data_IF_213293606382
#
_entry.id   IF_213293606382
#
_cell.length_a   1.000
_cell.length_b   1.000
_cell.length_c   1.000
_cell.angle_alpha   90.00
_cell.angle_beta   90.00
_cell.angle_gamma   90.00
#
_symmetry.space_group_name_H-M   'P 1'
#
loop_
_entity.id
_entity.type
_entity.pdbx_description
1 polymer ?
#
# COMPACT_ATOMS: atom_id res chain seq x y z
N UNK A 1 -25.78 40.74 -61.96
CA UNK A 1 -26.91 41.32 -60.68
C UNK A 1 -26.57 40.45 -59.66
N UNK A 2 -26.25 40.84 -58.38
CA UNK A 2 -26.36 40.56 -56.89
C UNK A 2 -27.90 40.11 -56.17
N UNK A 3 -27.96 38.96 -56.23
CA UNK A 3 -28.71 38.59 -54.68
C UNK A 3 -28.05 38.32 -53.54
N UNK A 4 -27.87 38.78 -52.73
CA UNK A 4 -28.32 38.89 -51.69
C UNK A 4 -28.50 37.83 -50.72
N UNK A 5 -27.82 37.73 -49.56
CA UNK A 5 -27.18 37.04 -48.36
C UNK A 5 -29.11 37.32 -47.25
N UNK A 6 -29.74 36.23 -47.60
CA UNK A 6 -30.44 36.42 -46.13
C UNK A 6 -30.04 35.62 -44.92
N UNK A 7 -29.35 36.39 -43.87
CA UNK A 7 -28.44 36.31 -42.51
C UNK A 7 -30.62 36.05 -41.76
N UNK A 8 -29.81 34.27 -41.16
CA UNK A 8 -30.84 34.21 -40.78
C UNK A 8 -30.88 34.94 -38.85
N UNK A 9 -31.84 35.95 -38.62
CA UNK A 9 -32.16 36.59 -37.43
C UNK A 9 -32.70 35.58 -36.53
N UNK A 10 -31.19 35.03 -36.01
CA UNK A 10 -31.25 34.03 -34.77
C UNK A 10 -31.71 34.80 -33.42
N UNK A 11 -32.98 35.10 -33.50
CA UNK A 11 -33.58 35.96 -32.51
C UNK A 11 -32.92 35.12 -30.93
N UNK A 12 -32.15 35.64 -30.35
CA UNK A 12 -32.29 34.82 -28.80
C UNK A 12 -32.82 36.64 -28.11
N UNK A 13 -33.99 35.84 -27.59
CA UNK A 13 -34.74 36.79 -26.35
C UNK A 13 -34.31 36.55 -25.00
N UNK A 14 -33.55 37.70 -25.03
CA UNK A 14 -33.02 37.73 -23.56
C UNK A 14 -34.42 38.34 -22.52
N UNK A 15 -35.08 37.44 -22.14
CA UNK A 15 -36.16 37.38 -21.33
C UNK A 15 -35.44 38.26 -20.04
N UNK A 16 -36.56 39.40 -19.40
CA UNK A 16 -35.99 40.02 -18.48
C UNK A 16 -36.13 39.52 -17.29
N UNK A 17 -34.65 39.60 -16.14
CA UNK A 17 -34.42 39.50 -15.36
C UNK A 17 -35.09 37.67 -14.11
N UNK A 18 -33.40 37.48 -13.89
CA UNK A 18 -33.36 36.06 -12.58
C UNK A 18 -31.77 37.19 -12.53
N UNK A 19 -32.31 37.60 -10.96
CA UNK A 19 -31.15 37.91 -10.15
C UNK A 19 -29.78 37.20 -10.45
N UNK A 20 -28.63 37.61 -10.49
CA UNK A 20 -27.46 37.05 -10.19
C UNK A 20 -27.58 36.87 -8.57
N UNK A 21 -27.85 35.62 -8.23
CA UNK A 21 -27.66 35.10 -6.66
C UNK A 21 -26.55 35.62 -5.87
N UNK A 22 -26.59 36.37 -5.35
CA UNK A 22 -24.76 36.27 -4.51
C UNK A 22 -25.20 35.42 -3.04
N UNK A 23 -25.09 34.37 -3.26
CA UNK A 23 -26.76 33.67 -2.26
C UNK A 23 -25.18 32.06 -2.23
N UNK A 24 -23.44 32.02 -2.31
CA UNK A 24 -23.09 31.13 -2.06
C UNK A 24 -22.12 31.79 -1.16
N UNK A 25 -23.02 32.30 -0.49
CA UNK A 25 -21.88 32.81 1.09
C UNK A 25 -21.93 31.77 2.23
N UNK A 26 -21.77 30.07 2.10
CA UNK A 26 -21.35 29.35 3.05
C UNK A 26 -20.81 28.35 2.46
N UNK A 27 -19.23 28.86 1.87
CA UNK A 27 -18.77 27.50 1.62
C UNK A 27 -17.67 26.87 3.04
N UNK A 28 -19.11 26.51 3.90
CA UNK A 28 -18.87 25.77 4.63
C UNK A 28 -18.02 24.51 4.78
N UNK A 29 -17.20 24.30 4.54
CA UNK A 29 -16.28 23.05 4.89
C UNK A 29 -16.81 21.84 4.43
N UNK A 30 -17.47 21.80 3.32
CA UNK A 30 -18.23 20.25 2.83
C UNK A 30 -16.97 19.36 3.30
N UNK A 31 -16.79 18.43 4.64
CA UNK A 31 -16.26 17.52 4.41
C UNK A 31 -16.26 16.75 3.62
N UNK A 32 -15.34 16.22 2.24
CA UNK A 32 -15.10 15.44 1.74
C UNK A 32 -15.06 14.38 2.57
N UNK A 33 -15.61 13.04 2.36
CA UNK A 33 -15.29 12.00 3.61
C UNK A 33 -14.59 10.87 2.64
N UNK A 34 -13.51 10.96 3.07
CA UNK A 34 -12.49 9.96 2.65
C UNK A 34 -10.81 9.81 3.27
N UNK A 35 -10.37 11.28 3.30
CA UNK A 35 -9.19 11.25 3.99
C UNK A 35 -8.91 10.96 4.97
N UNK A 36 -10.02 11.61 6.04
CA UNK A 36 -9.22 11.34 7.87
C UNK A 36 -9.69 10.26 7.99
N UNK A 37 -10.37 8.99 7.40
CA UNK A 37 -9.73 7.64 8.04
C UNK A 37 -8.23 7.42 7.55
N UNK A 38 -7.55 7.59 6.52
CA UNK A 38 -6.45 7.25 6.59
C UNK A 38 -5.37 7.84 7.49
N UNK A 39 -5.74 9.24 7.20
CA UNK A 39 -5.29 9.52 8.46
C UNK A 39 -4.82 9.51 9.92
N UNK A 40 -5.99 8.61 10.45
CA UNK A 40 -6.38 7.98 11.70
C UNK A 40 -5.20 6.83 11.70
N UNK A 41 -5.63 5.56 10.41
CA UNK A 41 -4.69 4.72 10.32
C UNK A 41 -3.09 4.96 10.36
N UNK A 42 -2.44 6.24 9.68
CA UNK A 42 -0.97 6.37 9.50
C UNK A 42 -0.76 6.83 10.64
N UNK A 43 -1.29 7.33 11.24
CA UNK A 43 -1.27 8.42 12.69
C UNK A 43 -0.98 7.22 13.95
N UNK A 44 -2.28 5.96 14.16
CA UNK A 44 -1.46 4.47 14.97
C UNK A 44 -0.64 3.73 14.50
N UNK A 45 -0.28 3.76 12.97
CA UNK A 45 0.68 2.76 12.72
C UNK A 45 2.03 3.57 12.55
N UNK A 46 2.05 5.05 12.65
CA UNK A 46 3.62 5.79 13.40
C UNK A 46 3.56 5.35 14.37
N UNK A 47 2.69 5.59 15.62
CA UNK A 47 2.98 5.82 17.38
C UNK A 47 3.38 4.29 17.23
N UNK A 48 2.99 3.10 16.66
CA UNK A 48 3.23 1.70 17.12
C UNK A 48 4.55 1.39 16.87
N UNK A 49 5.25 1.97 15.55
CA UNK A 49 6.34 2.25 14.82
C UNK A 49 6.91 2.70 15.69
N UNK A 50 6.99 3.70 16.36
CA UNK A 50 8.08 4.44 17.23
C UNK A 50 8.25 3.55 18.61
N UNK A 51 7.08 3.38 18.88
CA UNK A 51 7.08 2.37 20.59
C UNK A 51 8.02 0.80 20.26
N UNK A 52 7.80 -0.10 18.77
CA UNK A 52 8.51 -0.63 17.96
C UNK A 52 10.18 -0.19 18.84
N UNK A 53 10.54 0.80 17.78
CA UNK A 53 11.78 1.11 17.67
C UNK A 53 12.30 1.48 19.25
N UNK A 54 11.55 2.17 20.09
CA UNK A 54 11.93 2.30 21.64
C UNK A 54 12.42 1.19 21.99
N UNK A 55 11.23 0.04 22.22
CA UNK A 55 11.23 -1.57 22.27
C UNK A 55 12.87 -2.34 22.44
N UNK A 56 12.64 -2.21 20.79
CA UNK A 56 14.15 -2.31 20.17
C UNK A 56 15.57 -1.55 20.48
N UNK A 57 15.57 -0.32 20.90
CA UNK A 57 16.48 0.26 21.42
C UNK A 57 16.64 -0.11 22.81
N UNK A 58 15.95 -0.03 23.98
CA UNK A 58 15.91 -0.39 25.30
C UNK A 58 16.23 -1.85 25.23
N UNK A 59 16.13 -3.29 24.56
CA UNK A 59 16.76 -4.52 25.03
C UNK A 59 15.74 -4.91 26.16
N UNK A 60 14.73 -4.35 26.32
CA UNK A 60 13.93 -5.45 27.62
C UNK A 60 12.98 -6.37 27.62
N UNK A 61 13.21 -6.87 25.91
CA UNK A 61 12.37 -8.26 26.01
C UNK A 61 13.64 -9.09 25.07
N UNK A 62 14.59 -9.10 25.16
CA UNK A 62 15.23 -10.17 23.92
C UNK A 62 14.90 -11.36 23.56
N UNK A 63 14.31 -12.14 24.36
CA UNK A 63 13.97 -13.52 23.86
C UNK A 63 12.67 -13.41 23.25
N UNK A 64 11.73 -12.41 23.35
CA UNK A 64 10.30 -12.17 22.64
C UNK A 64 10.40 -10.39 21.59
N UNK A 65 11.54 -10.56 21.66
CA UNK A 65 11.43 -9.32 20.67
C UNK A 65 11.58 -9.35 18.91
N UNK A 66 12.48 -10.74 18.68
CA UNK A 66 11.91 -11.00 17.46
C UNK A 66 10.50 -11.49 16.88
N UNK A 67 9.98 -12.08 17.37
CA UNK A 67 8.84 -12.69 16.95
C UNK A 67 7.43 -11.71 17.25
N UNK A 68 7.80 -10.59 18.26
CA UNK A 68 6.46 -9.22 18.52
C UNK A 68 7.09 -8.39 16.73
N UNK A 69 8.74 -8.14 16.76
CA UNK A 69 8.76 -7.57 15.36
C UNK A 69 8.21 -8.25 13.71
N UNK A 70 7.96 -9.45 13.65
CA UNK A 70 7.58 -10.01 12.62
C UNK A 70 6.82 -10.04 13.02
N UNK A 71 5.42 -9.99 13.86
CA UNK A 71 4.07 -9.94 13.93
C UNK A 71 3.63 -8.62 14.16
N UNK A 72 4.57 -7.42 14.75
CA UNK A 72 3.97 -6.50 14.11
C UNK A 72 4.37 -5.72 12.87
N UNK A 73 5.35 -6.04 11.42
CA UNK A 73 5.40 -5.91 10.44
C UNK A 73 4.79 -7.21 9.62
N UNK A 74 4.07 -7.76 10.04
CA UNK A 74 3.04 -8.60 9.48
C UNK A 74 1.68 -7.36 9.34
N UNK A 75 1.52 -7.46 10.74
CA UNK A 75 0.37 -6.39 10.82
C UNK A 75 0.37 -4.97 10.22
N UNK A 76 1.55 -4.55 10.38
CA UNK A 76 1.52 -3.03 9.62
C UNK A 76 1.48 -3.43 8.06
N UNK A 77 1.86 -4.27 7.42
CA UNK A 77 1.75 -4.55 6.03
C UNK A 77 0.35 -5.09 5.68
N UNK A 78 -0.48 -5.29 6.36
CA UNK A 78 -1.57 -5.92 6.64
C UNK A 78 -2.58 -4.46 6.44
N UNK A 79 -2.19 -3.25 7.26
CA UNK A 79 -2.67 -2.21 7.25
C UNK A 79 -2.72 -1.23 6.51
N UNK A 80 -1.32 -1.45 6.11
CA UNK A 80 -1.03 -0.49 4.56
C UNK A 80 -1.12 -1.03 3.18
N UNK A 81 -1.82 -2.08 2.84
CA UNK A 81 -2.33 -2.87 1.99
C UNK A 81 -3.69 -2.82 1.69
N UNK A 82 -4.44 -2.99 3.51
CA UNK A 82 -5.99 -2.91 3.01
C UNK A 82 -6.54 -1.15 3.18
N UNK A 83 -5.95 -0.34 3.57
CA UNK A 83 -6.27 0.43 3.99
C UNK A 83 -5.42 1.93 2.88
N UNK A 84 -3.81 2.12 3.14
CA UNK A 84 -3.38 2.64 2.23
C UNK A 84 -3.23 2.82 0.64
N UNK A 85 -2.88 1.32 0.51
CA UNK A 85 -3.31 0.50 -1.21
C UNK A 85 -5.43 0.96 -1.48
N UNK A 86 -5.98 1.28 -0.68
CA UNK A 86 -7.27 1.50 -1.23
C UNK A 86 -8.32 0.01 -1.22
N UNK A 87 -7.37 -1.15 -1.21
CA UNK A 87 -7.99 -2.57 -1.37
C UNK A 87 -9.21 -2.62 -0.64
N UNK A 88 -9.13 -2.10 0.72
CA UNK A 88 -10.45 -2.08 1.31
C UNK A 88 -12.07 -1.43 0.62
N UNK A 89 -11.10 -0.72 -0.08
CA UNK A 89 -12.45 0.53 -0.48
C UNK A 89 -12.53 0.29 -2.46
N UNK A 90 -11.70 -0.67 -2.82
CA UNK A 90 -11.78 -0.75 -4.32
C UNK A 90 -12.49 -2.38 -4.78
N UNK A 91 -12.26 -2.26 -5.68
CA UNK A 91 -13.03 -3.75 -6.44
C UNK A 91 -11.86 -4.77 -6.03
N UNK A 92 -12.54 -5.96 -5.53
CA UNK A 92 -12.27 -7.21 -5.40
C UNK A 92 -11.32 -7.96 -6.09
N UNK A 93 -11.16 -7.38 -7.68
CA UNK A 93 -10.33 -7.90 -8.90
C UNK A 93 -8.58 -7.28 -8.71
N UNK A 94 -8.60 -6.32 -8.01
CA UNK A 94 -7.60 -5.72 -7.75
C UNK A 94 -7.24 -6.40 -6.29
N UNK A 95 -7.45 -6.04 -5.55
CA UNK A 95 -7.17 -7.18 -4.16
C UNK A 95 -7.00 -8.97 -4.63
N UNK A 96 -7.26 -9.30 -5.50
CA UNK A 96 -7.31 -10.95 -5.67
C UNK A 96 -5.88 -11.14 -6.80
N UNK A 97 -5.43 -9.67 -7.71
CA UNK A 97 -4.12 -9.60 -8.08
C UNK A 97 -3.37 -9.14 -7.39
N UNK A 98 -3.82 -8.76 -6.42
CA UNK A 98 -2.10 -8.23 -5.24
C UNK A 98 -2.17 -9.38 -4.52
N UNK A 99 -2.66 -10.15 -4.10
CA UNK A 99 -2.47 -11.02 -3.38
C UNK A 99 -2.27 -12.30 -3.77
N UNK A 100 -2.35 -12.68 -5.27
CA UNK A 100 -2.03 -13.41 -6.32
C UNK A 100 -0.09 -13.43 -6.22
N UNK A 101 -0.08 -12.17 -6.59
CA UNK A 101 1.20 -11.69 -6.67
C UNK A 101 1.79 -12.19 -5.47
N UNK A 102 1.54 -11.49 -4.45
CA UNK A 102 1.78 -12.10 -2.65
C UNK A 102 2.42 -13.52 -2.80
N UNK A 103 1.03 -13.81 -2.96
CA UNK A 103 1.41 -15.45 -2.39
C UNK A 103 2.54 -16.37 -3.50
N UNK A 104 2.68 -15.77 -4.93
CA UNK A 104 3.81 -15.79 -5.78
C UNK A 104 5.37 -15.66 -5.13
N UNK A 105 5.42 -14.25 -4.90
CA UNK A 105 6.18 -14.20 -4.09
C UNK A 105 6.88 -14.44 -2.85
N UNK A 106 6.21 -14.66 -2.40
CA UNK A 106 6.23 -15.67 -1.09
C UNK A 106 6.75 -17.02 -1.40
N UNK A 107 6.16 -17.58 -2.11
CA UNK A 107 6.64 -18.66 -2.68
C UNK A 107 7.65 -19.19 -3.35
N UNK A 108 8.53 -17.85 -3.88
CA UNK A 108 9.79 -17.79 -4.21
C UNK A 108 10.94 -18.13 -3.59
N UNK A 109 10.01 -17.01 -2.18
CA UNK A 109 11.44 -16.63 -1.44
C UNK A 109 11.48 -18.24 -0.67
N UNK A 110 10.36 -18.52 -0.41
CA UNK A 110 10.61 -20.12 0.54
C UNK A 110 11.14 -21.12 -0.22
N UNK A 111 10.85 -20.70 -1.55
CA UNK A 111 11.71 -22.08 -2.63
C UNK A 111 12.85 -21.89 -3.02
N UNK A 112 13.56 -20.53 -2.64
CA UNK A 112 15.11 -19.76 -2.75
C UNK A 112 15.84 -20.23 -1.30
N UNK A 113 14.87 -20.08 -0.03
CA UNK A 113 15.25 -20.49 1.17
C UNK A 113 15.39 -21.54 1.32
N UNK A 114 14.54 -22.83 0.95
CA UNK A 114 14.86 -24.48 1.05
C UNK A 114 16.08 -24.90 -0.09
N UNK A 115 16.07 -24.33 -0.99
CA UNK A 115 17.17 -24.58 -2.14
C UNK A 115 18.48 -24.37 -1.85
N UNK A 116 18.91 -22.71 -1.19
CA UNK A 116 19.87 -22.57 -0.53
C UNK A 116 20.72 -23.66 1.21
N UNK A 117 19.02 -23.97 1.72
CA UNK A 117 19.53 -24.92 2.80
C UNK A 117 20.07 -25.87 2.63
N UNK A 118 19.14 -26.45 1.30
CA UNK A 118 19.91 -27.71 0.93
C UNK A 118 21.19 -27.67 0.61
N UNK A 119 21.62 -26.93 -0.33
CA UNK A 119 22.83 -26.96 -0.84
C UNK A 119 23.90 -27.04 0.11
N UNK A 120 23.59 -26.14 1.42
CA UNK A 120 24.52 -25.88 2.54
C UNK A 120 24.23 -27.05 3.33
N UNK A 121 23.51 -27.74 3.53
CA UNK A 121 23.41 -29.01 3.98
C UNK A 121 24.12 -30.19 2.63
N UNK A 122 24.26 -29.78 1.67
CA UNK A 122 25.78 -30.93 0.91
C UNK A 122 26.76 -30.02 1.32
N UNK A 123 27.75 -29.24 1.04
CA UNK A 123 29.14 -28.53 1.77
C UNK A 123 29.22 -29.15 3.00
N UNK A 124 27.73 -29.79 4.10
CA UNK A 124 28.54 -29.51 5.33
C UNK A 124 28.92 -31.20 4.83
N UNK A 125 28.68 -32.64 4.64
CA UNK A 125 28.78 -33.62 4.77
C UNK A 125 29.66 -33.76 3.37
N UNK A 126 30.23 -33.23 2.61
CA UNK A 126 31.19 -33.44 1.50
C UNK A 126 32.34 -33.04 2.39
N UNK A 127 32.35 -31.94 3.08
CA UNK A 127 33.40 -31.81 3.40
C UNK A 127 33.87 -32.56 5.03
N UNK A 128 32.86 -32.74 5.45
CA UNK A 128 33.40 -33.82 6.82
C UNK A 128 33.47 -35.22 6.41
N UNK A 129 32.74 -35.53 4.90
CA UNK A 129 33.28 -36.67 4.43
C UNK A 129 34.60 -36.82 3.56
N UNK A 130 35.73 -35.83 3.66
CA UNK A 130 36.48 -35.55 3.55
C UNK A 130 37.55 -35.41 4.31
N UNK A 131 37.54 -36.26 5.15
CA UNK A 131 39.15 -36.58 6.27
C UNK A 131 39.96 -37.39 5.21
N UNK A 132 41.38 -36.70 4.94
CA UNK A 132 42.63 -37.40 4.89
C UNK A 132 42.93 -38.06 3.58
N UNK A 133 43.19 -37.80 2.43
CA UNK A 133 44.02 -38.28 1.15
C UNK A 133 44.84 -37.76 0.74
N UNK A 134 45.41 -36.30 1.43
CA UNK A 134 46.37 -36.08 0.87
C UNK A 134 47.66 -35.75 1.76
N UNK A 135 48.24 -37.03 1.90
CA UNK A 135 49.40 -37.15 2.74
C UNK A 135 50.32 -38.60 2.19
N UNK A 136 50.74 -38.46 1.01
CA UNK A 136 52.07 -38.90 0.29
C UNK A 136 52.91 -38.26 -0.98
#
# INVERSE_FOLDING_TARGET
MAQSVSHGDDGYSHGPGSQPGTDHLVDGHEGHPGESTYIRVALILAVVTAIEVAIYYIDVLSGILVPALVALSVGKFVAVVGYFMHLKFDDRKLTAIFVTGLVIAASVVIALALMFDYNDYELDLVEVAAPASETE
#
